data_IF_672055318286
#
_entry.id   IF_672055318286
#
_cell.length_a   1.000
_cell.length_b   1.000
_cell.length_c   1.000
_cell.angle_alpha   90.00
_cell.angle_beta   90.00
_cell.angle_gamma   90.00
#
_symmetry.space_group_name_H-M   'P 1'
#
loop_
_entity.id
_entity.type
_entity.pdbx_description
1 polymer ?
2 non-polymer ?
3 water ?
#
# COMPACT_ATOMS: atom_id res chain seq x y z
N UNK A 2 -9.73 -10.47 6.91
CA UNK A 2 -9.17 -11.35 5.89
C UNK A 2 -7.65 -11.47 6.07
N UNK A 3 -7.03 -10.32 6.30
CA UNK A 3 -5.61 -10.17 6.57
C UNK A 3 -5.33 -10.42 8.05
N UNK A 4 -4.60 -11.48 8.31
CA UNK A 4 -4.28 -12.07 9.60
C UNK A 4 -2.85 -11.78 10.03
N UNK A 5 -2.25 -10.80 9.35
CA UNK A 5 -0.95 -10.29 9.74
C UNK A 5 -1.04 -8.78 9.95
N UNK A 6 -0.63 -8.41 11.15
CA UNK A 6 -0.37 -7.05 11.58
C UNK A 6 0.95 -7.09 12.34
N UNK A 7 1.75 -6.03 12.24
CA UNK A 7 3.03 -6.10 12.97
C UNK A 7 2.88 -5.49 14.35
N UNK A 8 3.42 -6.17 15.36
CA UNK A 8 3.26 -5.71 16.73
C UNK A 8 4.24 -4.60 17.09
N UNK A 9 3.77 -3.68 17.93
CA UNK A 9 4.55 -2.58 18.45
C UNK A 9 5.11 -1.67 17.37
N UNK A 10 4.24 -1.24 16.47
CA UNK A 10 4.59 -0.34 15.39
C UNK A 10 4.79 1.10 15.86
N UNK A 11 5.70 1.81 15.20
CA UNK A 11 5.91 3.22 15.51
C UNK A 11 5.62 4.05 14.25
N UNK A 12 4.35 4.38 14.07
CA UNK A 12 3.89 5.02 12.85
C UNK A 12 4.67 6.29 12.53
N UNK A 13 5.14 6.98 13.56
CA UNK A 13 5.85 8.23 13.23
C UNK A 13 7.12 7.91 12.43
N UNK A 14 7.66 6.73 12.68
CA UNK A 14 8.86 6.17 12.10
C UNK A 14 8.75 5.80 10.62
N UNK A 15 7.55 5.58 10.09
CA UNK A 15 7.36 5.22 8.70
C UNK A 15 7.14 6.49 7.86
N UNK A 16 7.59 7.62 8.40
CA UNK A 16 7.41 8.85 7.63
C UNK A 16 8.48 8.97 6.56
N UNK A 17 8.12 9.60 5.44
CA UNK A 17 9.12 9.80 4.41
C UNK A 17 8.76 9.29 3.03
N UNK A 18 9.82 9.04 2.27
CA UNK A 18 9.68 8.60 0.89
C UNK A 18 9.49 7.10 0.80
N UNK A 19 8.64 6.65 -0.12
CA UNK A 19 8.47 5.21 -0.32
C UNK A 19 8.27 4.91 -1.80
N UNK A 20 8.72 3.75 -2.23
CA UNK A 20 8.57 3.28 -3.60
C UNK A 20 7.67 2.05 -3.67
N UNK A 21 6.54 2.13 -4.35
CA UNK A 21 5.70 0.94 -4.53
C UNK A 21 6.35 -0.04 -5.51
N UNK A 22 7.25 -0.85 -5.01
CA UNK A 22 7.98 -1.89 -5.70
C UNK A 22 7.07 -2.93 -6.33
N UNK A 23 5.98 -3.25 -5.62
CA UNK A 23 5.11 -4.29 -6.16
C UNK A 23 3.71 -4.17 -5.59
N UNK A 24 2.72 -4.79 -6.24
CA UNK A 24 1.37 -4.75 -5.68
C UNK A 24 0.60 -6.02 -6.02
N UNK A 25 -0.43 -6.29 -5.23
CA UNK A 25 -1.25 -7.48 -5.47
C UNK A 25 -2.71 -7.22 -5.08
N UNK A 26 -3.64 -7.78 -5.83
CA UNK A 26 -5.07 -7.65 -5.58
C UNK A 26 -5.77 -9.01 -5.62
N UNK A 27 -6.97 -9.07 -5.04
CA UNK A 27 -7.72 -10.32 -4.95
C UNK A 27 -8.57 -10.53 -6.20
N UNK A 28 -8.73 -9.46 -6.96
CA UNK A 28 -9.47 -9.41 -8.21
C UNK A 28 -8.63 -8.71 -9.28
N UNK A 29 -8.40 -9.38 -10.40
CA UNK A 29 -7.58 -8.87 -11.49
C UNK A 29 -7.91 -7.43 -11.87
N UNK A 30 -9.19 -7.12 -11.79
CA UNK A 30 -9.72 -5.83 -12.24
C UNK A 30 -9.33 -4.67 -11.34
N UNK A 31 -8.84 -4.97 -10.14
CA UNK A 31 -8.44 -3.92 -9.21
C UNK A 31 -7.12 -3.29 -9.62
N UNK A 32 -6.43 -4.00 -10.52
CA UNK A 32 -5.11 -3.51 -10.92
C UNK A 32 -4.91 -3.64 -12.43
N UNK A 33 -5.88 -4.21 -13.12
CA UNK A 33 -5.72 -4.53 -14.54
C UNK A 33 -5.30 -3.33 -15.37
N UNK A 34 -6.17 -2.32 -15.46
CA UNK A 34 -5.83 -1.19 -16.32
C UNK A 34 -4.85 -0.24 -15.66
N UNK A 35 -4.56 0.85 -16.35
CA UNK A 35 -3.80 1.98 -15.86
C UNK A 35 -4.69 2.81 -14.93
N UNK A 36 -5.98 2.73 -15.21
CA UNK A 36 -7.00 3.47 -14.48
C UNK A 36 -7.77 2.54 -13.55
N UNK A 37 -7.24 1.33 -13.40
CA UNK A 37 -7.84 0.39 -12.46
C UNK A 37 -7.93 1.03 -11.07
N UNK A 38 -8.98 0.64 -10.35
CA UNK A 38 -9.32 1.22 -9.06
C UNK A 38 -8.16 1.33 -8.09
N UNK A 39 -7.56 0.23 -7.65
CA UNK A 39 -6.55 0.29 -6.60
C UNK A 39 -5.12 0.35 -7.11
N UNK A 40 -4.93 0.87 -8.32
CA UNK A 40 -3.60 0.98 -8.90
C UNK A 40 -2.97 2.32 -8.52
N UNK A 41 -2.56 2.47 -7.28
CA UNK A 41 -2.02 3.72 -6.75
C UNK A 41 -0.53 3.60 -6.44
N UNK A 42 0.20 4.69 -6.66
CA UNK A 42 1.63 4.73 -6.39
C UNK A 42 1.96 5.69 -5.25
N UNK A 43 2.59 5.17 -4.21
CA UNK A 43 2.91 5.91 -3.01
C UNK A 43 4.08 6.87 -3.21
N UNK A 44 3.81 8.15 -3.02
CA UNK A 44 4.82 9.21 -3.09
C UNK A 44 5.54 9.31 -1.76
N UNK A 45 4.77 9.44 -0.68
CA UNK A 45 5.32 9.48 0.66
C UNK A 45 4.25 9.31 1.73
N UNK A 46 4.73 8.93 2.91
CA UNK A 46 3.82 8.74 4.03
C UNK A 46 4.14 9.78 5.09
N UNK A 47 3.11 10.45 5.60
CA UNK A 47 3.33 11.38 6.70
C UNK A 47 2.33 11.13 7.82
N UNK A 48 2.81 10.55 8.92
CA UNK A 48 2.05 10.47 10.16
C UNK A 48 1.93 11.82 10.87
N UNK A 49 0.73 12.15 11.34
CA UNK A 49 0.43 13.39 12.05
C UNK A 49 0.57 13.19 13.56
N UNK A 50 0.94 14.26 14.27
CA UNK A 50 1.22 14.20 15.71
C UNK A 50 0.12 13.46 16.48
N UNK A 51 -1.11 13.67 16.04
CA UNK A 51 -2.28 13.04 16.64
C UNK A 51 -2.27 11.53 16.41
N UNK A 52 -1.40 11.07 15.52
CA UNK A 52 -1.24 9.66 15.22
C UNK A 52 -2.05 9.19 14.03
N UNK A 53 -2.38 10.10 13.11
CA UNK A 53 -3.13 9.71 11.91
C UNK A 53 -2.17 9.46 10.76
N UNK A 54 -2.69 8.99 9.61
CA UNK A 54 -1.76 8.59 8.55
C UNK A 54 -2.17 9.19 7.21
N UNK A 55 -1.48 10.27 6.86
CA UNK A 55 -1.58 10.97 5.59
C UNK A 55 -0.72 10.28 4.54
N UNK A 56 -1.36 9.84 3.46
CA UNK A 56 -0.67 9.12 2.40
C UNK A 56 -0.61 9.95 1.12
N UNK A 57 0.59 10.06 0.56
CA UNK A 57 0.69 10.73 -0.73
C UNK A 57 0.92 9.71 -1.83
N UNK A 58 0.12 9.84 -2.89
CA UNK A 58 0.20 8.83 -3.94
C UNK A 58 -0.15 9.39 -5.31
N UNK A 59 0.49 8.83 -6.33
CA UNK A 59 0.09 9.19 -7.70
C UNK A 59 -0.99 8.24 -8.19
N UNK A 60 -1.80 8.67 -9.15
CA UNK A 60 -2.85 7.82 -9.69
C UNK A 60 -3.23 8.23 -11.11
N UNK A 61 -3.14 7.29 -12.04
CA UNK A 61 -3.52 7.56 -13.42
C UNK A 61 -5.03 7.77 -13.52
N UNK A 62 -5.42 8.95 -14.02
CA UNK A 62 -6.84 9.26 -14.09
C UNK A 62 -7.15 10.04 -15.36
N UNK A 63 -8.28 9.74 -15.98
CA UNK A 63 -8.82 10.49 -17.11
C UNK A 63 -7.77 10.86 -18.14
N UNK A 64 -6.76 10.00 -18.33
CA UNK A 64 -5.77 10.24 -19.36
C UNK A 64 -4.41 10.70 -18.90
N UNK A 65 -4.25 11.09 -17.64
CA UNK A 65 -2.92 11.52 -17.20
C UNK A 65 -2.67 11.20 -15.73
N UNK A 66 -1.39 11.20 -15.36
CA UNK A 66 -1.04 10.82 -14.00
C UNK A 66 -1.34 11.94 -13.01
N UNK A 67 -2.27 11.68 -12.11
CA UNK A 67 -2.71 12.65 -11.12
C UNK A 67 -2.20 12.35 -9.71
N UNK A 68 -1.68 13.40 -9.08
CA UNK A 68 -1.31 13.34 -7.67
C UNK A 68 -2.58 13.29 -6.82
N UNK A 69 -2.51 12.65 -5.66
CA UNK A 69 -3.62 12.53 -4.73
C UNK A 69 -3.13 12.49 -3.29
N UNK A 70 -3.92 12.99 -2.35
CA UNK A 70 -3.58 13.00 -0.93
C UNK A 70 -4.67 12.33 -0.09
N UNK A 71 -4.29 11.35 0.72
CA UNK A 71 -5.28 10.62 1.50
C UNK A 71 -4.99 10.64 3.00
N UNK A 72 -6.05 10.65 3.80
CA UNK A 72 -5.93 10.61 5.24
C UNK A 72 -6.60 9.36 5.80
N UNK A 73 -5.78 8.56 6.47
CA UNK A 73 -6.20 7.36 7.17
C UNK A 73 -6.18 7.67 8.67
N UNK A 74 -7.36 7.63 9.27
CA UNK A 74 -7.54 7.91 10.68
C UNK A 74 -7.15 6.72 11.56
N UNK A 75 -6.27 6.97 12.52
CA UNK A 75 -5.92 5.94 13.49
C UNK A 75 -7.16 5.34 14.14
N UNK A 76 -6.97 4.13 14.65
CA UNK A 76 -7.96 3.41 15.44
C UNK A 76 -7.26 2.83 16.67
N UNK A 77 -8.03 2.13 17.50
CA UNK A 77 -7.43 1.61 18.74
C UNK A 77 -6.29 0.67 18.43
N UNK A 78 -6.28 0.04 17.25
CA UNK A 78 -5.09 -0.78 16.99
C UNK A 78 -4.05 0.03 16.22
N UNK A 79 -2.85 0.09 16.79
CA UNK A 79 -1.75 0.87 16.22
C UNK A 79 -1.54 0.65 14.73
N UNK A 80 -1.51 -0.59 14.24
CA UNK A 80 -1.23 -0.84 12.83
C UNK A 80 -2.46 -0.80 11.93
N UNK A 81 -3.60 -0.40 12.46
CA UNK A 81 -4.80 -0.33 11.63
C UNK A 81 -5.38 1.08 11.62
N UNK A 82 -5.63 1.59 10.42
CA UNK A 82 -6.19 2.90 10.18
C UNK A 82 -7.38 2.77 9.22
N UNK A 83 -8.24 3.78 9.23
CA UNK A 83 -9.39 3.82 8.36
C UNK A 83 -9.38 5.08 7.51
N UNK A 84 -9.35 4.94 6.18
CA UNK A 84 -9.41 6.16 5.37
C UNK A 84 -10.88 6.52 5.12
N UNK A 85 -11.20 7.75 5.46
CA UNK A 85 -12.39 8.55 5.41
C UNK A 85 -13.19 8.45 4.12
N UNK A 86 -14.10 7.47 3.98
CA UNK A 86 -14.83 7.45 2.72
C UNK A 86 -16.03 6.52 2.72
N UNK A 87 -16.51 6.23 1.51
CA UNK A 87 -17.67 5.39 1.25
C UNK A 87 -17.32 3.91 1.24
N UNK A 88 -18.23 3.08 1.72
CA UNK A 88 -18.21 1.63 1.68
C UNK A 88 -17.33 1.04 2.79
N UNK A 89 -16.57 1.89 3.47
CA UNK A 89 -15.68 1.56 4.58
C UNK A 89 -14.41 0.86 4.11
N UNK A 90 -13.24 1.46 4.36
CA UNK A 90 -12.00 0.84 3.88
C UNK A 90 -10.86 1.03 4.87
N UNK A 91 -10.27 -0.08 5.28
CA UNK A 91 -9.24 -0.20 6.30
C UNK A 91 -7.83 -0.41 5.76
N UNK A 92 -6.87 0.31 6.33
CA UNK A 92 -5.47 0.12 5.94
C UNK A 92 -4.71 -0.62 7.04
N UNK A 93 -3.99 -1.68 6.68
CA UNK A 93 -3.25 -2.50 7.63
C UNK A 93 -1.76 -2.55 7.32
N UNK A 94 -0.95 -2.22 8.32
CA UNK A 94 0.49 -2.35 8.19
C UNK A 94 0.92 -3.73 8.69
N UNK A 95 1.43 -4.57 7.80
CA UNK A 95 1.77 -5.95 8.11
C UNK A 95 3.17 -6.11 8.70
N UNK A 96 4.15 -5.39 8.14
CA UNK A 96 5.51 -5.54 8.64
C UNK A 96 6.43 -4.46 8.10
N UNK A 97 7.37 -3.99 8.91
CA UNK A 97 8.27 -2.94 8.44
C UNK A 97 9.49 -2.80 9.34
N UNK A 98 10.54 -2.24 8.75
CA UNK A 98 11.78 -1.98 9.47
C UNK A 98 12.08 -0.48 9.40
N UNK A 99 11.10 0.26 8.90
CA UNK A 99 11.06 1.71 8.82
C UNK A 99 12.01 2.30 7.79
N UNK A 100 13.15 1.64 7.58
CA UNK A 100 14.25 2.21 6.83
C UNK A 100 14.55 1.48 5.53
N UNK A 101 13.93 0.32 5.33
CA UNK A 101 14.14 -0.47 4.13
C UNK A 101 12.83 -0.72 3.39
N UNK A 102 11.91 -1.38 4.09
CA UNK A 102 10.65 -1.74 3.46
C UNK A 102 9.45 -1.51 4.38
N UNK A 103 8.27 -1.70 3.80
CA UNK A 103 6.97 -1.68 4.43
C UNK A 103 5.96 -2.47 3.58
N UNK A 104 5.38 -3.50 4.18
CA UNK A 104 4.25 -4.23 3.66
C UNK A 104 2.95 -3.73 4.28
N UNK A 105 2.01 -3.22 3.49
CA UNK A 105 0.70 -2.87 4.04
C UNK A 105 -0.40 -3.12 3.01
N UNK A 106 -1.55 -3.51 3.54
CA UNK A 106 -2.71 -3.93 2.75
C UNK A 106 -3.91 -3.02 2.95
N UNK A 107 -4.81 -3.03 1.97
CA UNK A 107 -6.03 -2.24 2.12
C UNK A 107 -7.23 -3.11 1.75
N UNK A 108 -8.20 -3.18 2.66
CA UNK A 108 -9.36 -4.04 2.45
C UNK A 108 -10.66 -3.33 2.77
N UNK A 109 -11.69 -3.54 1.94
CA UNK A 109 -12.99 -2.98 2.31
C UNK A 109 -13.70 -4.00 3.20
N UNK A 110 -14.02 -3.57 4.41
CA UNK A 110 -14.60 -4.38 5.46
C UNK A 110 -16.03 -4.83 5.18
N UNK A 111 -16.34 -6.04 5.61
CA UNK A 111 -17.57 -6.78 5.52
C UNK A 111 -17.27 -8.28 5.35
N UNK A 112 -16.96 -8.63 4.12
CA UNK A 112 -16.45 -9.89 3.60
C UNK A 112 -15.55 -9.58 2.39
N UNK A 113 -14.50 -8.81 2.65
CA UNK A 113 -13.71 -8.11 1.64
C UNK A 113 -13.09 -8.95 0.54
N UNK A 114 -13.53 -10.16 0.23
CA UNK A 114 -12.87 -10.90 -0.86
C UNK A 114 -12.94 -10.09 -2.15
N UNK A 115 -14.04 -9.35 -2.27
CA UNK A 115 -14.21 -8.38 -3.34
C UNK A 115 -13.62 -7.04 -2.88
N UNK A 116 -12.50 -7.12 -2.16
CA UNK A 116 -11.77 -5.94 -1.74
C UNK A 116 -10.49 -6.24 -0.99
N UNK A 117 -9.35 -6.31 -1.68
CA UNK A 117 -8.08 -6.40 -0.98
C UNK A 117 -6.91 -6.24 -1.94
N UNK A 118 -6.05 -5.28 -1.64
CA UNK A 118 -4.82 -5.04 -2.38
C UNK A 118 -3.69 -4.76 -1.39
N UNK A 119 -2.52 -5.33 -1.64
CA UNK A 119 -1.35 -5.13 -0.81
C UNK A 119 -0.20 -4.61 -1.67
N UNK A 120 0.72 -3.92 -1.03
CA UNK A 120 1.85 -3.32 -1.71
C UNK A 120 3.12 -3.63 -0.91
N UNK A 121 4.24 -3.57 -1.61
CA UNK A 121 5.56 -3.66 -1.01
C UNK A 121 6.31 -2.34 -1.23
N UNK A 122 6.26 -1.50 -0.21
CA UNK A 122 6.95 -0.22 -0.18
C UNK A 122 8.43 -0.41 0.10
N UNK A 123 9.27 0.19 -0.73
CA UNK A 123 10.69 0.25 -0.36
C UNK A 123 11.13 1.71 -0.33
N UNK A 124 12.27 1.96 0.32
CA UNK A 124 12.76 3.32 0.50
C UNK A 124 13.56 3.81 -0.70
N UNK A 125 14.24 2.91 -1.39
CA UNK A 125 15.05 3.27 -2.55
C UNK A 125 14.46 2.65 -3.81
N UNK A 126 14.79 3.20 -4.97
CA UNK A 126 14.26 2.69 -6.24
C UNK A 126 15.11 1.55 -6.80
N UNK A 127 15.44 0.61 -5.93
CA UNK A 127 16.18 -0.59 -6.25
C UNK A 127 15.29 -1.81 -6.08
N UNK A 128 15.52 -2.92 -6.77
CA UNK A 128 14.65 -4.06 -6.44
C UNK A 128 15.27 -4.81 -5.26
N UNK A 129 14.46 -4.94 -4.21
CA UNK A 129 14.87 -5.56 -2.96
C UNK A 129 14.29 -6.96 -2.85
N UNK A 130 15.13 -7.96 -3.11
CA UNK A 130 14.57 -9.31 -3.11
C UNK A 130 14.07 -9.68 -1.72
N UNK A 131 14.86 -9.34 -0.71
CA UNK A 131 14.52 -9.68 0.67
C UNK A 131 13.09 -9.21 0.96
N UNK A 132 12.80 -7.97 0.60
CA UNK A 132 11.49 -7.38 0.76
C UNK A 132 10.45 -8.13 -0.06
N UNK A 133 10.73 -8.36 -1.34
CA UNK A 133 9.82 -9.10 -2.20
C UNK A 133 9.43 -10.43 -1.60
N UNK A 134 10.39 -11.09 -0.96
CA UNK A 134 10.09 -12.39 -0.37
C UNK A 134 9.07 -12.27 0.76
N UNK A 135 9.31 -11.36 1.69
CA UNK A 135 8.40 -11.19 2.82
C UNK A 135 7.00 -10.83 2.34
N UNK A 136 6.97 -10.17 1.19
CA UNK A 136 5.70 -9.77 0.58
C UNK A 136 4.99 -11.02 0.08
N UNK A 137 5.79 -11.81 -0.64
CA UNK A 137 5.26 -13.01 -1.28
C UNK A 137 4.83 -14.02 -0.23
N UNK A 138 5.57 -14.08 0.87
CA UNK A 138 5.24 -14.96 1.99
C UNK A 138 3.95 -14.52 2.68
N UNK A 139 3.83 -13.22 2.92
CA UNK A 139 2.69 -12.63 3.60
C UNK A 139 1.38 -12.86 2.88
N UNK A 140 1.48 -12.87 1.56
CA UNK A 140 0.35 -12.95 0.64
C UNK A 140 -0.03 -14.41 0.38
N UNK A 141 0.91 -15.29 0.69
CA UNK A 141 0.80 -16.73 0.52
C UNK A 141 -0.58 -17.24 0.91
N UNK A 142 -1.08 -16.86 2.08
CA UNK A 142 -2.40 -17.30 2.50
C UNK A 142 -3.53 -16.57 1.77
N UNK A 143 -3.24 -15.33 1.40
CA UNK A 143 -4.14 -14.37 0.79
C UNK A 143 -4.59 -14.77 -0.61
N UNK A 144 -5.87 -14.52 -0.88
CA UNK A 144 -6.50 -14.93 -2.14
C UNK A 144 -6.31 -13.95 -3.30
N UNK A 145 -5.08 -13.74 -3.72
CA UNK A 145 -4.64 -12.78 -4.71
C UNK A 145 -4.63 -13.36 -6.12
N UNK A 146 -4.99 -12.55 -7.12
CA UNK A 146 -5.11 -13.09 -8.47
C UNK A 146 -4.42 -12.22 -9.49
N UNK A 147 -3.89 -11.09 -9.03
CA UNK A 147 -3.05 -10.22 -9.85
C UNK A 147 -1.86 -9.74 -9.02
N UNK A 148 -0.68 -9.71 -9.63
CA UNK A 148 0.51 -9.23 -8.94
C UNK A 148 1.42 -8.45 -9.88
N UNK A 149 1.68 -7.19 -9.55
CA UNK A 149 2.58 -6.37 -10.35
C UNK A 149 3.90 -6.12 -9.62
N UNK A 150 4.93 -5.87 -10.39
CA UNK A 150 6.32 -5.67 -9.99
C UNK A 150 6.95 -4.58 -10.85
N UNK A 151 7.60 -3.59 -10.25
CA UNK A 151 8.11 -2.51 -11.11
C UNK A 151 9.62 -2.44 -11.07
N UNK A 152 10.21 -1.89 -12.13
CA UNK A 152 11.68 -1.88 -12.18
C UNK A 152 12.19 -0.50 -11.76
N UNK A 153 13.47 -0.38 -11.45
CA UNK A 153 14.01 0.92 -11.01
C UNK A 153 13.63 2.05 -11.97
N UNK A 154 13.80 1.84 -13.27
CA UNK A 154 13.45 2.84 -14.27
C UNK A 154 12.03 3.34 -14.05
N UNK A 155 11.10 2.38 -14.06
CA UNK A 155 9.70 2.70 -13.84
C UNK A 155 9.47 3.44 -12.52
N UNK A 156 10.21 3.08 -11.48
CA UNK A 156 10.04 3.65 -10.15
C UNK A 156 10.46 5.12 -10.09
N UNK A 157 11.36 5.53 -10.97
CA UNK A 157 11.78 6.94 -11.02
C UNK A 157 10.94 7.72 -12.02
N UNK A 158 9.79 7.15 -12.37
CA UNK A 158 8.89 7.72 -13.36
C UNK A 158 7.54 8.00 -12.72
N UNK A 159 6.86 9.04 -13.18
CA UNK A 159 5.52 9.28 -12.64
C UNK A 159 4.59 8.18 -13.14
N UNK A 160 3.79 7.67 -12.22
CA UNK A 160 2.85 6.59 -12.42
C UNK A 160 3.51 5.34 -12.98
N UNK A 161 4.81 5.23 -12.75
CA UNK A 161 5.61 4.09 -13.15
C UNK A 161 5.46 3.79 -14.63
N UNK A 162 5.60 4.82 -15.48
CA UNK A 162 5.47 4.58 -16.92
C UNK A 162 6.74 3.94 -17.49
X LIG B 1 -2.98 1.96 0.20
X LIG B 1 -2.14 0.75 0.64
X LIG B 1 -1.72 -0.06 -0.59
X LIG B 1 -3.01 -0.61 -1.24
X LIG B 1 -4.05 0.46 -1.47
X LIG B 1 -4.05 1.64 -0.82
X LIG B 1 -5.14 2.62 -0.88
X LIG B 1 -5.43 3.57 -1.77
X LIG B 1 -6.55 4.51 -1.60
X LIG B 1 -6.49 5.66 -2.27
X LIG B 1 -7.47 6.76 -2.28
X LIG B 1 -7.95 7.24 -3.43
X LIG B 1 -8.95 8.32 -3.57
X LIG B 1 -9.74 8.42 -4.65
X LIG B 1 -9.61 7.89 -6.01
X LIG B 1 -3.66 2.55 1.46
X LIG B 1 -2.06 3.04 -0.39
X LIG B 1 -5.18 0.03 -2.35
X LIG B 1 -7.70 4.17 -0.70
X LIG B 1 -9.44 9.02 -2.32
X LIG B 1 -8.78 6.99 -6.30
X LIG B 1 -10.37 8.37 -6.89
#
# INVERSE_FOLDING_TARGET
LIVTQTMKGLDIQKVAGTWYSLAMAASDISLLDAQSAPLRVYVEELKPTPEGDLEILLQKWENGECAQKKIIAEKTKIPAVFKIDALNENKVLVLDTDYKKYLLFCMENSAEPEQSLACQCLVRTPEVDDEALEKFDKALKALPMHIRLSFNPTQLEEQCHI
REA C1 C2 C3 C4 C5 C6 C7 C8 C9 C10 C11 C12 C13 C14 C15 C16 C17 C18 C19 C20 O1 O2
#
